data_IF_892246018468
#
_entry.id   IF_892246018468
#
_cell.length_a   1.000
_cell.length_b   1.000
_cell.length_c   1.000
_cell.angle_alpha   90.00
_cell.angle_beta   90.00
_cell.angle_gamma   90.00
#
_symmetry.space_group_name_H-M   'P 1'
#
loop_
_entity.id
_entity.type
_entity.pdbx_description
1 polymer ?
#
# COMPACT_ATOMS: atom_id res chain seq x y z
N UNK A 1 4.93 -16.16 -5.80
CA UNK A 1 5.59 -15.54 -5.21
C UNK A 1 5.61 -15.11 -4.18
N UNK A 2 6.10 -15.40 -2.91
CA UNK A 2 5.68 -14.83 -1.76
C UNK A 2 5.25 -13.84 -1.02
N UNK A 3 4.39 -12.88 -0.87
CA UNK A 3 4.16 -11.53 0.01
C UNK A 3 5.57 -11.59 0.82
N UNK A 4 6.50 -10.30 0.75
CA UNK A 4 7.45 -10.35 1.78
C UNK A 4 6.54 -9.94 3.05
N UNK A 5 6.40 -10.74 3.80
CA UNK A 5 5.98 -10.27 5.32
C UNK A 5 6.78 -9.70 5.69
N UNK A 6 7.16 -8.58 5.48
CA UNK A 6 7.89 -7.91 7.33
C UNK A 6 7.24 -7.37 8.39
N UNK A 7 8.07 -7.80 9.79
CA UNK A 7 7.51 -7.40 10.63
C UNK A 7 6.34 -5.96 10.94
N UNK A 8 5.81 -4.95 11.84
CA UNK A 8 4.98 -4.18 11.13
C UNK A 8 6.08 -3.22 12.28
N UNK A 9 7.18 -3.29 13.23
CA UNK A 9 8.42 -2.44 13.19
C UNK A 9 8.50 -1.71 11.87
N UNK A 10 9.41 -2.98 11.02
CA UNK A 10 9.50 -2.02 9.75
C UNK A 10 8.99 -1.40 9.00
N UNK A 11 7.21 -1.74 8.98
CA UNK A 11 6.31 -1.01 8.51
C UNK A 11 6.09 0.55 9.01
N UNK A 12 6.60 0.18 10.28
CA UNK A 12 5.92 1.87 11.49
C UNK A 12 7.47 2.34 10.89
N UNK A 13 8.65 2.21 10.20
CA UNK A 13 9.90 3.03 9.92
C UNK A 13 9.61 3.22 8.69
N UNK A 14 9.25 2.60 7.61
CA UNK A 14 8.39 2.76 6.60
C UNK A 14 8.02 4.46 6.58
N UNK A 15 6.57 4.30 7.29
CA UNK A 15 5.87 5.40 7.76
C UNK A 15 6.16 6.37 8.17
N UNK A 16 7.34 6.61 8.80
CA UNK A 16 7.66 7.82 9.43
C UNK A 16 8.72 8.26 8.34
N UNK A 17 9.47 7.41 7.72
CA UNK A 17 10.31 7.55 6.68
C UNK A 17 9.33 8.63 5.46
N UNK A 18 8.21 8.29 5.40
CA UNK A 18 7.29 8.53 3.89
C UNK A 18 6.68 10.01 4.09
N UNK A 19 5.79 9.75 5.76
CA UNK A 19 5.57 11.29 6.35
C UNK A 19 6.69 11.96 6.23
N UNK A 20 7.90 11.84 6.63
CA UNK A 20 8.80 12.56 6.98
C UNK A 20 9.01 13.45 5.74
N UNK A 21 9.52 12.18 4.36
CA UNK A 21 10.09 12.86 3.12
C UNK A 21 8.63 13.86 2.11
N UNK A 22 7.25 13.37 2.42
CA UNK A 22 6.27 14.29 2.10
C UNK A 22 6.24 15.21 2.59
N UNK A 23 6.85 15.57 4.05
CA UNK A 23 6.87 17.13 4.37
C UNK A 23 8.25 17.95 3.89
N UNK A 24 8.90 17.13 3.58
CA UNK A 24 10.46 17.62 2.99
C UNK A 24 10.22 18.33 1.60
N UNK A 25 9.42 17.68 1.29
CA UNK A 25 8.61 18.22 -0.08
C UNK A 25 7.67 18.87 -0.22
N UNK A 26 7.06 19.17 0.89
CA UNK A 26 5.73 19.95 0.69
C UNK A 26 4.39 19.92 -0.01
N UNK A 27 4.22 18.26 -0.11
CA UNK A 27 3.60 17.30 -0.83
C UNK A 27 2.27 17.40 0.50
N UNK A 28 1.50 17.23 -0.21
CA UNK A 28 0.12 16.60 0.62
C UNK A 28 -0.13 15.33 0.31
N UNK A 29 -1.04 14.68 0.51
CA UNK A 29 -1.28 13.19 0.01
C UNK A 29 -2.15 13.13 -1.13
N UNK A 30 -3.19 14.42 -1.27
CA UNK A 30 -3.51 14.39 -2.56
C UNK A 30 -2.55 14.89 -3.78
N UNK A 31 -1.35 15.29 -3.13
CA UNK A 31 -0.26 15.72 -4.14
C UNK A 31 0.72 14.57 -4.32
N UNK A 32 0.76 13.71 -3.28
CA UNK A 32 1.49 12.19 -4.01
C UNK A 32 0.63 11.72 -4.61
N UNK A 33 -0.97 11.35 -4.54
CA UNK A 33 -1.82 10.98 -5.91
C UNK A 33 -1.94 11.73 -7.22
N UNK A 34 -1.68 12.90 -7.32
CA UNK A 34 -1.51 13.47 -8.38
C UNK A 34 0.00 13.11 -9.11
N UNK A 35 1.17 13.35 -8.37
CA UNK A 35 2.04 12.93 -8.86
C UNK A 35 1.76 11.44 -9.54
N UNK A 36 1.04 10.72 -9.58
CA UNK A 36 0.63 8.87 -9.62
C UNK A 36 1.29 8.27 -9.32
N UNK A 37 1.16 8.56 -7.63
CA UNK A 37 1.72 7.61 -6.07
C UNK A 37 0.12 7.04 -6.05
N UNK A 38 0.44 6.29 -5.02
CA UNK A 38 -1.03 5.56 -4.39
C UNK A 38 -2.29 6.53 -4.28
N UNK A 39 -3.12 5.97 -4.13
CA UNK A 39 -4.46 6.64 -3.45
C UNK A 39 -3.95 7.62 -1.98
N UNK A 40 -5.21 8.39 -1.43
CA UNK A 40 -4.51 8.56 -0.49
C UNK A 40 -5.46 8.13 0.87
N UNK A 41 -5.93 7.37 0.49
CA UNK A 41 -6.18 6.16 1.41
C UNK A 41 -5.07 5.03 1.28
N UNK A 42 -4.46 4.65 0.36
CA UNK A 42 -3.54 3.54 0.72
C UNK A 42 -2.61 4.31 1.31
N UNK A 43 -2.25 5.60 0.56
CA UNK A 43 -0.36 6.25 1.58
C UNK A 43 -1.25 6.43 2.88
N UNK A 44 -2.63 7.06 3.34
CA UNK A 44 -2.65 7.40 4.35
C UNK A 44 -2.29 5.61 5.52
N UNK A 45 -2.64 4.17 4.95
CA UNK A 45 -2.17 3.11 5.34
C UNK A 45 -0.85 2.56 5.94
N UNK A 46 -0.19 3.37 4.45
CA UNK A 46 1.40 3.30 4.55
C UNK A 46 1.92 4.07 5.58
N UNK A 47 1.21 5.68 6.08
CA UNK A 47 1.68 6.56 6.92
C UNK A 47 1.34 6.08 8.28
N UNK A 48 0.72 5.40 8.35
CA UNK A 48 0.39 4.49 10.17
C UNK A 48 0.58 3.30 9.91
N UNK A 49 1.14 2.76 9.00
CA UNK A 49 1.63 1.08 9.55
C UNK A 49 0.85 0.17 9.44
N UNK A 50 -0.35 0.42 9.10
CA UNK A 50 -1.54 -0.21 9.16
C UNK A 50 -1.98 -1.70 8.46
N UNK A 51 -1.33 -2.02 7.98
CA UNK A 51 -0.52 -3.24 6.93
C UNK A 51 0.61 -3.75 7.03
N UNK A 52 0.84 -4.96 6.85
CA UNK A 52 1.99 -5.44 7.39
C UNK A 52 2.51 -6.20 5.70
N UNK A 53 2.12 -5.69 4.39
CA UNK A 53 2.07 -5.83 3.01
C UNK A 53 0.89 -5.42 2.34
N UNK A 54 1.86 -4.76 0.89
CA UNK A 54 1.30 -3.75 0.14
C UNK A 54 1.56 -4.66 -1.54
N UNK A 55 0.82 -4.06 -2.51
CA UNK A 55 1.33 -4.74 -3.92
C UNK A 55 2.54 -4.24 -4.25
N UNK A 56 3.38 -4.46 -4.63
CA UNK A 56 4.62 -3.99 -4.96
C UNK A 56 4.61 -2.67 -6.26
N UNK A 57 3.18 -2.97 -7.23
CA UNK A 57 2.99 -1.67 -8.07
C UNK A 57 2.87 -0.13 -6.78
N UNK A 58 2.25 -1.00 -5.90
CA UNK A 58 1.37 0.68 -5.17
C UNK A 58 3.16 1.20 -4.22
N UNK A 59 3.48 0.23 -4.12
CA UNK A 59 5.23 0.70 -3.53
C UNK A 59 6.26 1.47 -4.67
N UNK A 60 6.04 1.23 -5.78
CA UNK A 60 6.98 1.53 -6.99
C UNK A 60 6.09 2.82 -7.18
N UNK A 61 4.88 3.35 -7.15
CA UNK A 61 4.53 4.26 -7.19
C UNK A 61 4.92 5.63 -6.08
N UNK A 62 4.53 5.12 -5.59
CA UNK A 62 4.93 5.90 -3.69
C UNK A 62 6.77 6.06 -3.76
N UNK A 63 7.78 5.09 -4.69
CA UNK A 63 8.71 5.47 -4.72
C UNK A 63 8.97 6.87 -5.51
N UNK A 64 8.15 6.64 -6.82
CA UNK A 64 8.25 7.63 -7.71
C UNK A 64 7.88 8.93 -7.23
N UNK A 65 6.53 8.97 -6.88
CA UNK A 65 5.79 10.13 -5.87
C UNK A 65 6.68 10.64 -4.92
N UNK A 66 7.38 10.49 -4.23
CA UNK A 66 8.10 10.66 -3.05
C UNK A 66 10.09 11.06 -3.95
N UNK A 67 10.21 11.24 -4.82
CA UNK A 67 11.70 10.71 -5.69
C UNK A 67 12.40 10.10 -4.61
N UNK A 68 12.14 9.25 -4.86
CA UNK A 68 13.46 8.27 -3.96
C UNK A 68 13.66 7.18 -5.53
N UNK A 69 14.84 6.59 -4.92
CA UNK A 69 15.42 5.77 -6.21
C UNK A 69 14.24 4.28 -5.92
N UNK A 70 14.54 3.51 -6.87
CA UNK A 70 14.01 2.23 -7.05
C UNK A 70 14.16 1.48 -5.64
N UNK A 71 13.62 0.32 -5.08
CA UNK A 71 14.32 -0.44 -4.05
C UNK A 71 14.20 0.66 -2.47
N UNK A 72 13.98 1.87 -2.52
CA UNK A 72 14.20 2.40 -1.23
C UNK A 72 13.27 1.79 -0.34
N UNK A 73 12.08 1.42 -1.00
CA UNK A 73 11.06 0.78 0.39
C UNK A 73 11.78 -0.47 0.64
N UNK A 74 12.34 -1.16 0.31
CA UNK A 74 13.00 -2.45 0.35
C UNK A 74 13.96 -2.52 1.45
N UNK A 75 14.98 -1.24 0.73
CA UNK A 75 15.85 -1.15 1.28
C UNK A 75 15.63 -0.58 3.38
N UNK A 76 14.69 0.46 3.12
CA UNK A 76 13.77 0.69 4.68
C UNK A 76 13.47 -0.66 5.34
N UNK A 77 12.84 -1.62 4.53
CA UNK A 77 11.76 -2.43 5.15
C UNK A 77 12.77 -3.75 6.03
N UNK A 78 14.22 -3.22 4.88
CA UNK A 78 15.30 -3.69 5.32
C UNK A 78 15.96 -3.29 6.72
N UNK A 79 15.63 -2.33 7.16
CA UNK A 79 16.55 -1.46 8.50
C UNK A 79 17.53 -0.82 7.54
N UNK A 80 17.42 -0.10 6.57
CA UNK A 80 18.55 0.64 5.78
C UNK A 80 17.92 2.14 5.71
N UNK A 81 17.81 3.18 5.06
CA UNK A 81 17.43 4.11 4.67
C UNK A 81 16.77 4.58 3.25
N UNK A 82 15.73 5.42 3.13
CA UNK A 82 15.50 5.69 1.38
C UNK A 82 16.33 5.98 0.99
N UNK A 83 16.89 6.03 -0.40
CA UNK A 83 17.85 6.70 -1.46
C UNK A 83 17.08 7.64 -2.31
N UNK A 84 17.44 8.90 -2.38
CA UNK A 84 16.29 9.62 -2.62
C UNK A 84 17.43 10.13 -4.05
N UNK A 85 16.56 10.13 -4.98
CA UNK A 85 16.66 9.93 -6.76
C UNK A 85 18.06 11.54 -6.71
N UNK A 86 17.60 12.61 -6.08
CA UNK A 86 18.85 13.91 -6.19
C UNK A 86 20.39 13.23 -5.51
N UNK A 87 20.23 12.37 -4.53
CA UNK A 87 21.63 11.71 -3.81
C UNK A 87 22.15 10.74 -5.18
N UNK A 88 20.82 10.16 -6.14
CA UNK A 88 21.09 9.11 -6.72
C UNK A 88 22.10 9.38 -7.92
N UNK A 89 21.92 10.53 -7.87
CA UNK A 89 23.04 11.21 -9.15
C UNK A 89 24.55 10.18 -9.69
N UNK A 90 24.45 8.87 -9.76
CA UNK A 90 25.27 8.14 -10.71
C UNK A 90 24.48 7.21 -11.35
N UNK A 91 24.44 6.77 -12.81
CA UNK A 91 23.63 5.85 -13.17
C UNK A 91 24.28 4.45 -13.37
N UNK A 92 23.52 3.31 -13.44
CA UNK A 92 23.93 2.14 -13.69
C UNK A 92 23.33 2.03 -15.40
N UNK A 93 23.84 1.91 -15.96
CA UNK A 93 23.95 1.81 -17.27
C UNK A 93 22.99 0.54 -17.38
N UNK A 94 21.59 0.66 -17.91
CA UNK A 94 21.26 -0.56 -19.61
C UNK A 94 20.29 -0.48 -20.16
N UNK A 95 20.54 -0.20 -21.51
CA UNK A 95 19.32 0.42 -22.28
C UNK A 95 19.05 -1.08 -23.12
N UNK A 96 17.97 -0.76 -23.48
CA UNK A 96 16.86 -2.66 -24.38
C UNK A 96 15.77 -2.72 -24.07
N UNK A 97 14.52 -2.79 -24.86
CA UNK A 97 13.58 -3.57 -24.55
C UNK A 97 12.57 -2.86 -25.95
N UNK A 98 13.13 -2.17 -26.59
CA UNK A 98 12.11 -2.11 -27.59
C UNK A 98 10.82 -3.25 -27.99
N UNK A 99 9.52 -2.99 -28.12
CA UNK A 99 8.39 -4.16 -28.67
C UNK A 99 7.22 -3.40 -28.30
N UNK A 100 6.73 -3.11 -29.84
CA UNK A 100 5.71 -2.82 -30.08
C UNK A 100 4.63 -4.32 -29.71
N UNK A 101 3.72 -3.60 -28.90
CA UNK A 101 2.26 -4.66 -28.88
C UNK A 101 0.94 -4.17 -29.37
N UNK A 102 0.51 -4.89 -30.54
CA UNK A 102 -0.73 -3.89 -31.59
C UNK A 102 -1.73 -3.96 -30.55
N UNK A 103 -2.96 -3.18 -30.83
CA UNK A 103 -3.99 -3.40 -30.70
C UNK A 103 -5.12 -4.37 -30.18
N UNK A 104 -4.96 -4.77 -29.23
CA UNK A 104 -5.98 -5.73 -28.69
C UNK A 104 -7.05 -5.00 -27.87
N UNK A 105 -8.74 -5.04 -28.63
CA UNK A 105 -9.52 -4.21 -27.97
C UNK A 105 -9.93 -4.94 -26.62
N UNK A 106 -10.28 -4.49 -25.43
CA UNK A 106 -10.39 -5.24 -24.08
C UNK A 106 -11.89 -5.69 -24.06
N UNK A 107 -11.79 -6.76 -23.49
CA UNK A 107 -13.12 -7.94 -23.48
C UNK A 107 -13.49 -7.60 -22.09
N UNK A 108 -12.84 -6.59 -21.27
CA UNK A 108 -13.52 -6.06 -20.19
C UNK A 108 -14.56 -4.46 -19.82
N UNK A 109 -14.89 -4.44 -21.13
CA UNK A 109 -15.17 -3.12 -20.84
C UNK A 109 -16.35 -3.29 -19.86
N UNK A 110 -16.99 -2.61 -19.00
CA UNK A 110 -18.23 -2.59 -17.78
C UNK A 110 -17.56 -2.43 -16.64
N UNK A 111 -16.54 -2.94 -15.75
CA UNK A 111 -16.01 -2.81 -14.62
C UNK A 111 -15.24 -1.32 -14.32
N UNK A 112 -15.33 -0.78 -13.34
CA UNK A 112 -13.91 0.56 -12.85
C UNK A 112 -12.80 -0.44 -13.45
N UNK A 113 -12.29 0.31 -14.49
CA UNK A 113 -11.42 -0.14 -14.91
C UNK A 113 -9.64 0.04 -13.71
N UNK A 114 -9.87 1.01 -12.95
CA UNK A 114 -9.35 1.13 -11.97
C UNK A 114 -8.90 0.34 -11.04
N UNK A 115 -7.79 -1.05 -11.25
CA UNK A 115 -7.25 -2.03 -9.92
C UNK A 115 -7.24 -1.25 -8.39
N UNK A 116 -7.12 -0.53 -8.19
CA UNK A 116 -7.14 0.35 -6.86
C UNK A 116 -8.68 0.50 -6.52
N UNK A 117 -9.39 1.20 -7.29
CA UNK A 117 -11.17 1.53 -6.36
C UNK A 117 -11.61 0.03 -6.32
N UNK A 118 -11.28 -1.46 -6.89
CA UNK A 118 -11.56 -2.66 -6.77
C UNK A 118 -11.03 -3.26 -5.63
N UNK A 119 -9.78 -2.66 -5.14
CA UNK A 119 -9.15 -3.08 -4.10
C UNK A 119 -9.80 -2.26 -2.33
N UNK A 120 -9.68 -0.78 -2.63
CA UNK A 120 -10.81 0.21 -1.79
C UNK A 120 -12.18 -1.00 -1.62
N UNK A 121 -12.75 -1.07 -2.69
CA UNK A 121 -13.85 -2.08 -2.00
C UNK A 121 -13.86 -3.05 -1.45
N UNK A 122 -12.69 -4.12 -1.72
CA UNK A 122 -12.75 -4.88 -1.43
C UNK A 122 -12.11 -5.12 0.49
N UNK A 123 -11.35 -4.00 0.52
CA UNK A 123 -10.59 -3.64 1.96
C UNK A 123 -11.58 -3.15 2.84
N UNK A 124 -12.90 -2.22 2.24
CA UNK A 124 -14.10 -1.70 2.90
C UNK A 124 -15.02 -3.65 3.37
N UNK A 125 -15.41 -3.61 2.26
CA UNK A 125 -15.86 -5.08 2.32
C UNK A 125 -15.16 -6.01 3.36
N UNK A 126 -14.31 -6.22 3.34
CA UNK A 126 -13.60 -7.34 4.88
C UNK A 126 -13.57 -6.19 6.03
N UNK A 127 -13.07 -5.36 6.17
CA UNK A 127 -13.48 -4.80 7.33
C UNK A 127 -15.11 -4.71 7.80
N UNK A 128 -15.98 -4.97 7.02
CA UNK A 128 -17.15 -4.86 7.25
C UNK A 128 -17.74 -6.26 8.00
N UNK A 129 -17.17 -7.35 7.06
CA UNK A 129 -17.28 -8.43 7.54
C UNK A 129 -16.41 -9.18 9.05
N UNK A 130 -15.62 -8.25 9.10
CA UNK A 130 -14.86 -8.21 10.92
C UNK A 130 -15.78 -8.08 11.85
N UNK A 131 -16.05 -6.59 11.50
CA UNK A 131 -17.10 -6.01 12.29
C UNK A 131 -18.14 -6.94 12.79
N UNK A 132 -18.70 -7.17 11.52
CA UNK A 132 -20.56 -8.42 11.59
C UNK A 132 -19.56 -9.97 12.69
N UNK A 133 -18.79 -10.13 12.08
CA UNK A 133 -17.93 -11.09 13.17
C UNK A 133 -17.95 -11.15 14.87
N UNK A 134 -17.40 -9.76 15.04
CA UNK A 134 -16.87 -9.57 16.27
C UNK A 134 -18.41 -9.38 17.00
N UNK A 135 -19.39 -8.87 16.46
CA UNK A 135 -20.83 -9.11 16.95
C UNK A 135 -21.47 -10.02 16.89
N UNK A 136 -20.98 -11.04 16.35
CA UNK A 136 -21.78 -12.44 16.34
C UNK A 136 -21.19 -13.07 17.58
N UNK A 137 -19.51 -13.35 17.57
CA UNK A 137 -19.03 -13.23 19.51
C UNK A 137 -19.46 -12.93 20.40
N UNK A 138 -20.04 -11.64 20.17
CA UNK A 138 -20.40 -11.03 21.51
C UNK A 138 -21.85 -11.66 22.30
N UNK A 139 -22.45 -11.38 20.91
CA UNK A 139 -24.26 -12.07 21.00
C UNK A 139 -24.19 -13.43 21.51
N UNK A 140 -22.70 -14.85 20.91
CA UNK A 140 -22.88 -15.96 21.49
C UNK A 140 -22.17 -16.20 22.62
N UNK A 141 -21.79 -14.79 23.27
CA UNK A 141 -21.27 -15.00 24.64
C UNK A 141 -22.12 -14.97 25.51
N UNK A 142 -23.34 -14.18 25.19
CA UNK A 142 -24.21 -13.53 26.39
C UNK A 142 -25.17 -14.52 26.63
N UNK A 143 -25.58 -15.79 25.80
CA UNK A 143 -26.48 -16.91 25.72
C UNK A 143 -25.97 -17.98 26.36
N UNK A 144 -24.53 -17.80 26.54
CA UNK A 144 -23.65 -18.74 27.09
C UNK A 144 -24.14 -19.25 28.46
N UNK A 145 -24.09 -17.81 29.04
CA UNK A 145 -23.90 -17.42 30.87
C UNK A 145 -25.07 -18.17 31.23
N UNK A 146 -26.28 -17.78 30.34
CA UNK A 146 -27.83 -17.97 30.65
C UNK A 146 -28.25 -19.62 31.18
N UNK A 147 -27.00 -20.13 30.40
CA UNK A 147 -27.56 -21.74 30.30
C UNK A 147 -26.77 -22.61 32.12
N UNK A 148 -26.78 -21.56 32.84
CA UNK A 148 -26.08 -22.13 34.21
C UNK A 148 -26.52 -21.65 35.77
N UNK A 149 -28.05 -21.22 34.88
CA UNK A 149 -28.70 -20.96 36.45
C UNK A 149 -30.23 -21.74 36.21
N UNK A 150 -30.18 -23.36 36.66
CA UNK A 150 -31.02 -23.96 36.63
C UNK A 150 -31.20 -25.52 37.70
#
# INVERSE_FOLDING_TARGET
MGGMSHPIEDWQRLAECVSQRRAQLGLTQEDVRAAGGPSTVTLRYIESASQDSYKSNSLTRLERALDWAAGSVEAVLAGGEPTERSAAKRPPSNPEGDSEAGEIGDPLAGLPEDPDERLAELVRRNKAIGREIERLVLDGNERSEDRHAG
#
